data_IF_473896460742
#
_entry.id   IF_473896460742
#
_cell.length_a   1.000
_cell.length_b   1.000
_cell.length_c   1.000
_cell.angle_alpha   90.00
_cell.angle_beta   90.00
_cell.angle_gamma   90.00
#
_symmetry.space_group_name_H-M   'P 1'
#
loop_
_entity.id
_entity.type
_entity.pdbx_description
1 polymer ?
#
# COMPACT_ATOMS: atom_id res chain seq x y z
N UNK A 1 33.64 -9.62 9.76
CA UNK A 1 31.97 -9.14 10.77
C UNK A 1 31.32 -9.50 9.36
N UNK A 2 30.31 -10.51 9.17
CA UNK A 2 29.48 -10.32 8.16
C UNK A 2 28.34 -10.21 8.28
N UNK A 3 27.86 -9.19 7.62
CA UNK A 3 26.67 -8.52 7.78
C UNK A 3 25.85 -9.65 7.33
N UNK A 4 24.50 -9.86 7.92
CA UNK A 4 22.90 -10.59 8.36
C UNK A 4 22.04 -9.93 8.50
N UNK A 5 22.20 -8.93 7.30
CA UNK A 5 20.31 -8.47 7.85
C UNK A 5 19.91 -8.41 6.51
N UNK A 6 20.22 -7.91 5.16
CA UNK A 6 19.58 -8.13 4.34
C UNK A 6 18.01 -9.14 3.51
N UNK A 7 18.80 -10.64 4.03
CA UNK A 7 18.00 -11.78 3.74
C UNK A 7 16.29 -11.50 4.15
N UNK A 8 15.74 -11.16 5.13
CA UNK A 8 14.69 -11.33 6.04
C UNK A 8 13.78 -10.18 5.45
N UNK A 9 13.97 -8.87 4.74
CA UNK A 9 13.29 -7.50 3.73
C UNK A 9 12.79 -8.65 2.77
N UNK A 10 13.81 -8.89 2.23
CA UNK A 10 14.01 -9.58 0.72
C UNK A 10 12.57 -10.64 0.34
N UNK A 11 12.89 -11.68 1.68
CA UNK A 11 11.60 -12.81 1.43
C UNK A 11 10.72 -12.26 1.91
N UNK A 12 10.00 -11.35 2.72
CA UNK A 12 8.69 -10.75 2.90
C UNK A 12 8.41 -9.72 1.81
N UNK A 13 9.02 -8.99 0.44
CA UNK A 13 9.01 -8.64 -0.13
C UNK A 13 8.38 -9.52 -1.49
N UNK A 14 9.11 -10.58 -1.20
CA UNK A 14 9.07 -11.66 -2.25
C UNK A 14 7.26 -12.50 -2.19
N UNK A 15 7.55 -12.96 -0.37
CA UNK A 15 6.27 -13.48 -0.01
C UNK A 15 4.80 -13.09 -0.28
N UNK A 16 4.96 -11.34 -0.01
CA UNK A 16 3.77 -10.42 -0.67
C UNK A 16 3.64 -10.42 -2.19
N UNK A 17 4.50 -10.07 -3.04
CA UNK A 17 4.76 -10.45 -4.10
C UNK A 17 3.85 -11.01 -4.78
N UNK A 18 4.50 -12.43 -4.28
CA UNK A 18 3.82 -13.97 -4.87
C UNK A 18 2.20 -13.83 -4.23
N UNK A 19 1.92 -13.47 -3.11
CA UNK A 19 0.51 -13.45 -3.16
C UNK A 19 -0.28 -12.83 -3.67
N UNK A 20 0.44 -11.46 -3.64
CA UNK A 20 -0.31 -10.23 -4.77
C UNK A 20 -0.65 -11.09 -6.32
N UNK A 21 0.35 -11.75 -6.68
CA UNK A 21 0.36 -12.34 -8.47
C UNK A 21 -0.94 -13.27 -8.11
N UNK A 22 -1.42 -14.31 -6.98
CA UNK A 22 -2.15 -15.18 -7.15
C UNK A 22 -3.26 -14.58 -6.34
N UNK A 23 -3.31 -13.65 -5.89
CA UNK A 23 -4.71 -12.79 -5.50
C UNK A 23 -5.92 -12.29 -6.94
N UNK A 24 -6.70 -12.80 -6.57
CA UNK A 24 -7.96 -12.37 -7.21
C UNK A 24 -8.26 -10.83 -7.09
N UNK A 25 -8.60 -10.39 -8.17
CA UNK A 25 -8.71 -8.82 -8.26
C UNK A 25 -9.73 -8.42 -7.13
N UNK A 26 -10.39 -8.88 -6.16
CA UNK A 26 -11.05 -9.02 -4.96
C UNK A 26 -9.88 -8.61 -3.80
N UNK A 27 -9.51 -9.37 -3.88
CA UNK A 27 -8.27 -10.17 -2.62
C UNK A 27 -7.14 -8.98 -3.05
N UNK A 28 -7.05 -8.73 -3.94
CA UNK A 28 -6.15 -7.04 -3.63
C UNK A 28 -6.00 -5.92 -3.49
N UNK A 29 -7.94 -5.62 -4.15
CA UNK A 29 -8.24 -4.54 -3.38
C UNK A 29 -8.28 -4.67 -2.09
N UNK A 30 -8.52 -5.58 -1.10
CA UNK A 30 -8.76 -6.04 0.07
C UNK A 30 -7.05 -5.61 1.26
N UNK A 31 -6.27 -6.04 0.70
CA UNK A 31 -4.87 -5.53 0.94
C UNK A 31 -4.30 -4.47 0.84
N UNK A 32 -4.88 -3.69 -0.52
CA UNK A 32 -4.36 -2.05 -0.57
C UNK A 32 -5.15 -1.61 0.46
N UNK A 33 -6.42 -1.85 0.97
CA UNK A 33 -7.33 -1.10 1.99
C UNK A 33 -6.82 -0.99 3.10
N UNK A 34 -6.05 -2.64 3.56
CA UNK A 34 -5.94 -3.05 4.68
C UNK A 34 -4.39 -2.32 5.15
N UNK A 35 -3.60 -1.87 3.82
CA UNK A 35 -2.67 -1.38 3.69
C UNK A 35 -2.87 0.40 3.83
N UNK A 36 -3.76 1.04 3.45
CA UNK A 36 -3.59 2.32 3.96
C UNK A 36 -4.73 2.38 4.84
N UNK A 37 -5.47 1.74 5.80
CA UNK A 37 -5.97 1.38 7.30
C UNK A 37 -4.76 2.02 8.03
N UNK A 38 -3.76 0.86 7.65
CA UNK A 38 -2.34 1.02 8.82
C UNK A 38 -1.84 1.85 8.82
N UNK A 39 -1.60 2.89 7.01
CA UNK A 39 -0.96 4.05 7.09
C UNK A 39 -1.15 5.45 7.48
N UNK A 40 -2.67 5.39 7.17
CA UNK A 40 -3.50 6.28 7.69
C UNK A 40 -3.33 6.61 9.67
N UNK A 41 -3.32 5.12 10.01
CA UNK A 41 -3.29 5.28 11.97
C UNK A 41 -1.61 5.22 12.17
N UNK A 42 -0.38 5.59 11.18
CA UNK A 42 0.76 5.85 11.19
C UNK A 42 0.59 6.76 11.21
N UNK A 43 -0.01 7.70 10.11
CA UNK A 43 0.28 9.05 9.91
C UNK A 43 -0.44 10.31 11.17
N UNK A 44 -1.72 9.58 11.73
CA UNK A 44 -1.89 9.76 12.53
C UNK A 44 -1.32 10.39 13.95
N UNK A 45 -0.46 8.83 14.31
CA UNK A 45 0.34 9.18 15.18
C UNK A 45 1.77 9.99 14.99
N UNK A 46 1.97 10.06 13.69
CA UNK A 46 3.08 10.95 13.44
C UNK A 46 2.29 12.48 13.85
N UNK A 47 1.43 12.75 13.00
CA UNK A 47 0.74 14.49 13.36
C UNK A 47 0.75 14.36 14.88
N UNK A 48 0.08 13.61 16.21
CA UNK A 48 0.08 13.85 17.58
C UNK A 48 1.47 13.78 17.78
N UNK A 49 2.29 13.08 17.36
CA UNK A 49 3.80 13.11 17.87
C UNK A 49 4.84 13.80 17.31
N UNK A 50 4.21 15.33 16.76
CA UNK A 50 4.78 16.45 16.06
C UNK A 50 5.87 16.13 14.33
N UNK A 51 6.10 14.73 14.49
CA UNK A 51 6.90 14.27 13.11
C UNK A 51 6.44 14.35 11.89
N UNK A 52 6.62 15.80 11.37
CA UNK A 52 6.53 16.27 10.21
C UNK A 52 6.60 15.81 9.02
N UNK A 53 7.84 15.44 9.29
CA UNK A 53 8.74 14.94 7.58
C UNK A 53 8.00 13.34 7.69
N UNK A 54 8.01 12.94 8.65
CA UNK A 54 7.15 11.34 8.63
C UNK A 54 5.59 11.30 8.42
N UNK A 55 4.97 12.79 9.05
CA UNK A 55 3.47 12.58 8.35
C UNK A 55 3.74 12.47 6.77
N UNK A 56 4.48 13.60 6.11
CA UNK A 56 4.79 13.72 5.04
C UNK A 56 4.33 12.35 4.05
N UNK A 57 5.67 12.30 4.40
CA UNK A 57 6.11 10.48 4.18
C UNK A 57 4.20 9.28 4.04
N UNK A 58 3.80 9.33 5.36
CA UNK A 58 3.12 8.64 5.48
C UNK A 58 1.59 8.95 4.83
N UNK A 59 1.57 9.98 4.28
CA UNK A 59 0.39 10.79 3.50
C UNK A 59 0.81 10.66 1.78
N UNK A 60 1.97 10.98 1.52
CA UNK A 60 2.09 10.36 0.30
C UNK A 60 2.75 8.78 0.09
N UNK A 61 2.68 8.13 0.90
CA UNK A 61 2.17 6.40 0.62
C UNK A 61 0.87 6.01 0.93
N UNK A 62 -0.18 6.83 1.56
CA UNK A 62 -1.38 6.86 1.57
C UNK A 62 -2.07 7.32 -0.33
N UNK A 63 -1.51 8.37 -0.67
CA UNK A 63 -1.56 8.59 -1.96
C UNK A 63 -1.58 7.58 -2.83
N UNK A 64 -0.12 7.17 -3.15
CA UNK A 64 0.28 5.81 -3.64
C UNK A 64 -0.60 4.56 -3.53
N UNK A 65 -1.04 4.50 -2.71
CA UNK A 65 -1.89 3.22 -2.40
C UNK A 65 -3.50 3.11 -3.03
N UNK A 66 -4.40 4.97 -2.79
CA UNK A 66 -5.13 4.95 -3.42
C UNK A 66 -5.32 5.39 -4.91
N UNK A 67 -4.20 6.03 -5.47
CA UNK A 67 -3.54 5.55 -7.19
C UNK A 67 -3.53 4.22 -7.43
N UNK A 68 -3.05 3.02 -7.10
CA UNK A 68 -2.61 1.99 -7.54
C UNK A 68 -4.13 1.47 -7.31
N UNK A 69 -5.65 1.61 -6.04
CA UNK A 69 -6.67 0.69 -6.22
C UNK A 69 -7.11 1.85 -6.92
N UNK A 70 -7.38 3.16 -7.48
CA UNK A 70 -7.99 3.42 -8.39
C UNK A 70 -7.06 2.70 -10.10
N UNK A 71 -6.34 2.91 -10.21
CA UNK A 71 -5.63 2.32 -11.94
C UNK A 71 -6.00 0.62 -11.70
N UNK A 72 -6.28 -0.09 -10.54
CA UNK A 72 -6.41 -1.59 -10.71
C UNK A 72 -7.81 -1.77 -10.91
N UNK A 73 -8.59 -0.62 -10.51
CA UNK A 73 -10.28 -0.96 -11.13
C UNK A 73 -10.92 -0.07 -12.40
N UNK A 74 -9.87 0.47 -12.80
CA UNK A 74 -9.98 1.10 -14.47
C UNK A 74 -9.68 -0.20 -15.49
N UNK A 75 -8.14 -0.91 -15.19
CA UNK A 75 -8.26 -2.28 -15.77
C UNK A 75 -9.04 -3.32 -15.92
N UNK A 76 -9.53 -3.51 -14.75
CA UNK A 76 -11.04 -4.51 -14.74
C UNK A 76 -12.18 -4.20 -15.66
N UNK A 77 -12.49 -2.80 -15.53
CA UNK A 77 -13.62 -2.25 -16.29
C UNK A 77 -13.58 -1.77 -17.84
N UNK A 78 -12.39 -2.24 -18.12
CA UNK A 78 -12.45 -1.51 -19.73
C UNK A 78 -12.12 -0.19 -20.08
N UNK A 79 -11.64 0.64 -19.32
CA UNK A 79 -11.72 1.92 -19.38
C UNK A 79 -13.21 2.71 -19.37
N UNK A 80 -14.22 2.23 -19.14
CA UNK A 80 -15.53 3.12 -19.21
C UNK A 80 -14.93 3.06 -17.39
N UNK A 81 -15.03 4.82 -17.10
CA UNK A 81 -14.98 5.55 -16.05
C UNK A 81 -15.61 5.21 -15.21
N UNK A 82 -15.38 4.24 -14.05
CA UNK A 82 -16.54 4.25 -12.36
C UNK A 82 -16.02 5.88 -12.08
N UNK A 83 -17.40 6.76 -12.41
CA UNK A 83 -17.12 7.56 -11.36
C UNK A 83 -18.47 7.34 -10.33
N UNK A 84 -17.97 7.11 -9.28
CA UNK A 84 -18.86 7.72 -8.18
C UNK A 84 -17.60 6.57 -7.13
N UNK A 85 -17.71 7.12 -6.27
CA UNK A 85 -17.95 6.78 -5.01
C UNK A 85 -18.14 7.99 -4.24
#
# INVERSE_FOLDING_TARGET
MYQVQDGYSQYKEIDLAARTAAASPLELVLVLFSGLMDELERAKSHIEGRRFEKKAQSINKCIDILNALTSSLEFETGGELVVNL
#
